data_IF_229322921383
#
_entry.id   IF_229322921383
#
_cell.length_a   1.000
_cell.length_b   1.000
_cell.length_c   1.000
_cell.angle_alpha   90.00
_cell.angle_beta   90.00
_cell.angle_gamma   90.00
#
_symmetry.space_group_name_H-M   'P 1'
#
loop_
_entity.id
_entity.type
_entity.pdbx_description
1 polymer ?
#
# COMPACT_ATOMS: atom_id res chain seq x y z
N UNK A 1 -4.93 18.00 -1.85
CA UNK A 1 -4.67 17.10 -0.75
C UNK A 1 -3.26 16.53 -0.94
N UNK A 2 -2.18 16.64 0.03
CA UNK A 2 -1.06 16.34 0.17
C UNK A 2 -0.85 14.88 0.98
N UNK A 3 -1.01 13.71 0.60
CA UNK A 3 -1.03 12.36 1.00
C UNK A 3 0.89 11.72 1.35
N UNK A 4 1.75 12.84 0.78
CA UNK A 4 3.46 12.52 1.28
C UNK A 4 4.30 12.85 2.33
N UNK A 5 4.54 11.57 2.58
CA UNK A 5 5.39 10.82 3.78
C UNK A 5 6.82 10.62 2.98
N UNK A 6 7.11 11.09 1.60
CA UNK A 6 8.17 10.30 1.21
C UNK A 6 8.97 12.14 1.02
N UNK A 7 10.33 11.51 1.90
CA UNK A 7 11.31 12.97 1.71
C UNK A 7 11.58 13.55 0.22
N UNK A 8 11.54 14.76 0.19
CA UNK A 8 11.50 15.42 -1.26
C UNK A 8 12.92 15.30 -1.64
N UNK A 9 14.10 14.39 -1.08
CA UNK A 9 15.46 14.78 -2.10
C UNK A 9 16.27 13.42 -2.05
N UNK A 10 15.60 11.93 -1.62
CA UNK A 10 16.56 11.04 -1.35
C UNK A 10 15.89 9.70 -1.96
N UNK A 11 17.20 8.84 -2.65
CA UNK A 11 16.45 7.54 -3.37
C UNK A 11 16.96 6.44 -2.35
N UNK A 12 16.51 6.25 -1.13
CA UNK A 12 16.31 5.17 -0.25
C UNK A 12 15.68 3.92 -0.08
N UNK A 13 16.48 2.97 -0.64
CA UNK A 13 16.03 1.77 -0.95
C UNK A 13 14.34 1.86 -0.17
N UNK A 14 14.15 1.12 -0.95
CA UNK A 14 12.40 0.61 -0.12
C UNK A 14 12.73 -0.86 -0.01
N UNK A 15 11.91 -1.47 1.39
CA UNK A 15 12.56 -2.81 1.59
C UNK A 15 10.45 -2.92 2.07
N UNK A 16 9.51 -4.18 0.24
CA UNK A 16 8.77 -4.30 0.92
C UNK A 16 8.01 -5.43 2.04
N UNK A 17 7.10 -5.33 2.39
CA UNK A 17 6.31 -6.75 3.04
C UNK A 17 5.32 -7.32 2.18
N UNK A 18 5.01 -8.71 2.33
CA UNK A 18 4.46 -9.39 1.87
C UNK A 18 2.93 -9.14 1.44
N UNK A 19 2.33 -8.24 2.38
CA UNK A 19 1.06 -7.48 2.31
C UNK A 19 1.19 -6.38 1.42
N UNK A 20 2.08 -5.50 1.01
CA UNK A 20 2.41 -4.67 -0.32
C UNK A 20 2.13 -5.44 -0.86
N UNK A 21 3.34 -6.25 -1.44
CA UNK A 21 3.15 -7.19 -2.58
C UNK A 21 2.05 -7.46 -3.06
N UNK A 22 1.26 -8.30 -2.10
CA UNK A 22 -0.41 -8.34 -2.69
C UNK A 22 -1.06 -6.56 -3.31
N UNK A 23 -1.02 -6.19 -2.31
CA UNK A 23 -1.83 -5.07 -3.06
C UNK A 23 -1.44 -4.56 -4.21
N UNK A 24 0.26 -4.63 -4.64
CA UNK A 24 0.61 -4.54 -5.96
C UNK A 24 -0.09 -4.83 -6.77
N UNK A 25 -0.19 -6.63 -6.74
CA UNK A 25 -0.16 -7.05 -6.98
C UNK A 25 -2.01 -7.47 -7.80
N UNK A 26 -2.92 -7.04 -6.61
CA UNK A 26 -4.26 -7.22 -6.96
C UNK A 26 -4.84 -5.86 -7.59
N UNK A 27 -3.89 -4.70 -7.22
CA UNK A 27 -4.06 -3.90 -8.36
C UNK A 27 -4.02 -3.87 -9.77
N UNK A 28 -3.33 -4.55 -9.85
CA UNK A 28 -3.10 -4.73 -11.64
C UNK A 28 -2.34 -3.47 -12.31
N UNK A 29 -1.54 -3.17 -11.32
CA UNK A 29 -0.59 -1.82 -11.84
C UNK A 29 0.72 -1.81 -11.36
N UNK A 30 0.73 -2.74 -10.44
CA UNK A 30 1.83 -2.76 -9.27
C UNK A 30 3.31 -2.71 -10.42
N UNK A 31 3.58 -3.15 -11.44
CA UNK A 31 4.47 -2.90 -12.06
C UNK A 31 4.88 -1.39 -12.84
N UNK A 32 3.41 -1.24 -13.23
CA UNK A 32 3.80 0.40 -13.75
C UNK A 32 4.51 1.36 -11.94
N UNK A 33 3.50 0.92 -11.66
CA UNK A 33 3.93 1.80 -9.89
C UNK A 33 5.32 1.45 -9.37
N UNK A 34 5.81 0.55 -9.24
CA UNK A 34 7.42 0.10 -9.01
C UNK A 34 7.87 0.92 -10.28
N UNK A 35 7.86 0.22 -11.29
CA UNK A 35 8.78 1.31 -12.30
C UNK A 35 8.45 2.63 -12.56
N UNK A 36 7.96 3.09 -11.54
CA UNK A 36 7.69 4.67 -11.74
C UNK A 36 8.78 5.22 -10.39
N UNK A 37 8.77 4.07 -10.06
CA UNK A 37 10.01 4.70 -8.05
C UNK A 37 11.25 5.11 -9.21
N UNK A 38 11.85 5.91 -8.33
CA UNK A 38 13.46 6.14 -8.21
C UNK A 38 13.91 5.32 -7.30
N UNK A 39 13.33 5.04 -6.42
CA UNK A 39 14.34 4.15 -5.34
C UNK A 39 14.41 2.50 -5.82
N UNK A 40 15.70 2.10 -5.11
CA UNK A 40 15.83 0.88 -5.37
C UNK A 40 14.36 -0.19 -4.39
N UNK A 41 13.92 -0.92 -5.34
CA UNK A 41 12.90 -1.83 -4.39
C UNK A 41 13.45 -3.05 -4.12
N UNK A 42 13.07 -3.40 -2.91
CA UNK A 42 13.89 -4.88 -2.35
C UNK A 42 12.78 -5.61 -1.51
N UNK A 43 13.05 -7.22 -1.53
CA UNK A 43 12.19 -7.77 -0.87
C UNK A 43 13.24 -8.75 0.04
N UNK A 44 12.76 -9.38 0.57
CA UNK A 44 13.82 -10.71 1.43
C UNK A 44 13.21 -11.67 0.89
N UNK A 45 14.09 -12.70 0.98
CA UNK A 45 13.64 -14.36 0.88
C UNK A 45 12.50 -14.71 1.50
N UNK A 46 12.62 -14.25 3.00
CA UNK A 46 11.51 -14.92 3.64
C UNK A 46 9.93 -14.31 3.04
N UNK A 47 9.98 -13.18 2.64
CA UNK A 47 8.55 -12.34 1.94
C UNK A 47 8.34 -13.33 1.13
N UNK A 48 9.38 -13.57 0.03
CA UNK A 48 9.42 -14.73 -1.08
C UNK A 48 8.53 -15.62 -0.91
N UNK A 49 8.90 -16.41 0.34
CA UNK A 49 8.45 -17.74 0.62
C UNK A 49 6.92 -17.66 1.65
N UNK A 50 6.73 -16.76 1.58
CA UNK A 50 5.20 -16.25 2.06
C UNK A 50 4.62 -16.45 0.75
N UNK A 51 4.82 -15.97 -0.14
CA UNK A 51 4.00 -15.98 -1.14
C UNK A 51 4.30 -17.30 -1.75
N UNK A 52 4.96 -18.27 -1.34
CA UNK A 52 4.78 -19.69 -1.91
C UNK A 52 3.86 -20.62 -1.69
N UNK A 53 3.24 -19.93 -0.47
CA UNK A 53 1.80 -20.82 0.45
C UNK A 53 0.62 -20.97 -0.74
N UNK A 54 0.02 -22.15 -0.74
CA UNK A 54 -1.27 -22.46 -1.78
C UNK A 54 -2.12 -20.98 -2.44
N UNK A 55 -2.80 -20.67 -1.32
CA UNK A 55 -3.22 -19.40 -1.50
C UNK A 55 -2.76 -18.52 -2.62
N UNK A 56 -1.41 -17.89 -1.97
CA UNK A 56 -0.88 -16.99 -2.94
C UNK A 56 -0.38 -17.18 -4.45
N UNK A 57 -0.32 -18.25 -4.19
CA UNK A 57 0.04 -19.65 -5.70
C UNK A 57 -1.24 -19.44 -6.51
N UNK A 58 -2.17 -19.84 -5.96
CA UNK A 58 -4.04 -19.11 -6.49
C UNK A 58 -4.00 -17.73 -7.35
N UNK A 59 -3.39 -17.52 -6.29
CA UNK A 59 -3.85 -15.65 -6.45
C UNK A 59 -3.18 -15.19 -7.50
N UNK A 60 -1.52 -16.15 -7.88
CA UNK A 60 -0.95 -15.33 -8.67
C UNK A 60 0.08 -14.65 -7.90
N UNK A 61 0.07 -13.88 -6.34
CA UNK A 61 0.92 -13.14 -6.50
C UNK A 61 2.32 -13.68 -5.96
N UNK A 62 3.03 -15.27 -6.11
CA UNK A 62 3.78 -15.67 -6.47
C UNK A 62 4.42 -15.47 -7.69
N UNK A 63 3.34 -15.73 -8.65
CA UNK A 63 4.27 -15.77 -10.07
C UNK A 63 4.88 -14.25 -10.25
N UNK A 64 3.69 -13.05 -9.67
CA UNK A 64 3.83 -11.63 -10.13
C UNK A 64 5.12 -10.82 -9.10
N UNK A 65 5.73 -12.05 -8.34
CA UNK A 65 6.99 -10.99 -7.98
C UNK A 65 7.58 -12.00 -8.38
N UNK A 66 8.02 -12.92 -8.97
CA UNK A 66 9.43 -13.69 -9.74
C UNK A 66 9.07 -12.94 -11.10
N UNK A 67 8.29 -12.27 -11.63
CA UNK A 67 7.95 -11.54 -12.76
C UNK A 67 8.67 -10.24 -12.51
N UNK A 68 8.43 -9.86 -11.50
CA UNK A 68 9.69 -8.45 -11.02
C UNK A 68 10.54 -8.74 -10.80
N UNK A 69 11.12 -9.88 -9.97
CA UNK A 69 12.32 -9.99 -9.90
C UNK A 69 13.33 -10.51 -11.55
N UNK A 70 12.35 -11.07 -12.25
CA UNK A 70 13.21 -11.81 -13.05
C UNK A 70 13.20 -10.46 -14.14
N UNK A 71 12.72 -9.45 -14.30
CA UNK A 71 12.61 -8.17 -14.95
C UNK A 71 13.31 -7.13 -14.59
N UNK A 72 13.96 -6.94 -13.33
CA UNK A 72 14.95 -6.31 -12.44
C UNK A 72 13.96 -5.27 -11.48
N UNK A 73 12.88 -4.95 -11.14
CA UNK A 73 12.04 -4.07 -10.61
C UNK A 73 12.31 -4.08 -9.46
N UNK A 74 12.40 -5.30 -9.21
CA UNK A 74 12.53 -5.66 -7.70
C UNK A 74 14.08 -6.60 -7.50
N UNK A 75 14.70 -6.32 -6.36
CA UNK A 75 15.98 -6.89 -6.12
C UNK A 75 15.58 -7.99 -4.74
N UNK A 76 16.15 -9.21 -4.84
CA UNK A 76 15.75 -10.17 -3.84
C UNK A 76 17.39 -9.96 -3.08
N UNK A 77 16.67 -9.39 -1.56
CA UNK A 77 17.75 -9.51 -0.74
C UNK A 77 17.58 -10.50 0.60
N UNK A 78 18.74 -11.37 1.26
CA UNK A 78 18.69 -12.27 2.15
C UNK A 78 19.22 -11.45 3.21
N UNK A 79 18.19 -11.88 4.94
CA UNK A 79 18.91 -11.44 6.10
C UNK A 79 20.52 -12.03 6.42
N UNK A 80 21.31 -11.04 6.77
CA UNK A 80 22.71 -11.71 7.00
C UNK A 80 22.71 -11.83 8.80
N UNK A 81 23.73 -12.38 9.17
CA UNK A 81 23.85 -12.90 10.26
C UNK A 81 23.14 -12.15 11.42
N UNK A 82 23.64 -10.59 11.38
CA UNK A 82 23.35 -9.33 12.32
C UNK A 82 21.77 -9.04 12.02
N UNK A 83 21.16 -9.44 11.30
CA UNK A 83 19.90 -9.04 10.79
C UNK A 83 19.23 -10.20 11.60
N UNK A 84 19.59 -11.28 11.48
CA UNK A 84 18.84 -12.46 12.30
C UNK A 84 18.69 -12.43 13.41
N UNK A 85 19.54 -11.67 14.46
CA UNK A 85 19.61 -11.14 16.03
C UNK A 85 18.22 -10.01 16.02
N UNK A 86 18.11 -9.31 14.63
CA UNK A 86 17.25 -8.55 15.17
C UNK A 86 15.74 -8.68 15.10
N UNK A 87 15.15 -10.26 14.00
CA UNK A 87 14.54 -10.65 13.61
C UNK A 87 14.23 -11.58 14.17
N UNK A 88 14.92 -12.53 14.85
CA UNK A 88 14.64 -13.54 16.06
C UNK A 88 13.76 -12.45 17.24
N UNK A 89 14.02 -11.34 17.71
CA UNK A 89 13.94 -10.76 18.47
C UNK A 89 12.34 -10.02 18.44
N UNK A 90 12.59 -9.94 16.86
CA UNK A 90 10.78 -9.18 16.70
C UNK A 90 9.52 -10.05 16.19
N UNK A 91 10.11 -11.12 16.11
CA UNK A 91 9.14 -12.25 16.16
C UNK A 91 8.88 -13.31 17.36
N UNK A 92 10.08 -13.12 18.63
CA UNK A 92 9.82 -13.43 19.79
C UNK A 92 9.25 -12.90 20.59
N UNK A 93 9.30 -11.78 20.53
CA UNK A 93 8.66 -10.40 21.94
C UNK A 93 7.22 -10.24 21.99
N UNK A 94 6.76 -10.23 23.08
CA UNK A 94 5.28 -10.17 23.33
C UNK A 94 4.47 -9.64 22.64
N UNK A 95 4.38 -9.00 21.38
CA UNK A 95 3.93 -8.50 20.54
C UNK A 95 4.52 -8.62 19.11
N UNK A 96 4.82 -10.05 19.09
CA UNK A 96 5.39 -11.18 18.02
C UNK A 96 5.04 -10.19 16.51
N UNK A 97 5.67 -10.35 16.16
CA UNK A 97 5.25 -9.84 14.33
C UNK A 97 5.33 -11.39 13.48
N UNK A 98 5.09 -11.03 12.65
CA UNK A 98 4.67 -12.48 10.99
C UNK A 98 6.43 -11.75 10.60
N UNK A 99 6.66 -13.22 10.09
CA UNK A 99 8.05 -13.13 9.54
C UNK A 99 8.40 -12.61 8.85
N UNK A 100 6.93 -12.06 8.00
CA UNK A 100 7.47 -10.93 6.63
C UNK A 100 7.55 -9.54 7.26
N UNK A 101 6.71 -9.41 7.93
CA UNK A 101 7.01 -7.98 8.77
C UNK A 101 8.20 -7.87 9.15
N UNK A 102 8.76 -8.82 10.11
CA UNK A 102 10.03 -8.82 10.73
C UNK A 102 10.84 -8.82 9.85
N UNK A 103 11.32 -10.11 8.90
CA UNK A 103 12.00 -9.65 7.79
C UNK A 103 12.32 -8.20 7.19
N UNK A 104 11.24 -7.57 6.86
CA UNK A 104 11.35 -6.45 6.04
C UNK A 104 11.70 -5.89 7.07
N UNK A 105 11.36 -5.23 8.28
CA UNK A 105 11.87 -3.99 9.61
C UNK A 105 13.60 -4.60 9.58
N UNK A 106 14.29 -5.95 9.65
CA UNK A 106 15.21 -6.31 10.01
C UNK A 106 16.28 -5.95 8.42
N UNK A 107 16.09 -6.21 7.75
CA UNK A 107 16.76 -6.10 6.29
C UNK A 107 16.43 -4.19 6.37
N UNK A 108 15.35 -3.72 6.41
CA UNK A 108 15.54 -1.96 6.54
C UNK A 108 16.68 -1.39 7.56
N UNK A 109 16.44 -1.81 8.61
CA UNK A 109 17.70 -1.58 9.70
C UNK A 109 18.99 -1.36 9.28
N UNK A 110 19.09 -2.72 9.00
CA UNK A 110 20.71 -3.35 8.30
C UNK A 110 21.20 -2.25 7.10
N UNK A 111 19.58 -2.06 5.89
CA UNK A 111 20.55 -1.33 4.84
C UNK A 111 20.13 -0.10 4.45
N UNK A 112 20.00 0.89 6.01
CA UNK A 112 19.85 2.08 5.89
C UNK A 112 18.59 2.34 4.81
N UNK A 113 17.32 1.22 4.98
CA UNK A 113 16.24 1.58 3.48
C UNK A 113 14.65 1.78 4.69
N UNK A 114 13.52 2.25 3.77
CA UNK A 114 12.95 2.53 3.95
C UNK A 114 11.43 1.32 4.01
N UNK A 115 10.90 1.09 5.39
CA UNK A 115 10.62 0.23 5.16
C UNK A 115 9.01 0.37 4.64
N UNK A 116 8.15 -0.88 4.53
CA UNK A 116 6.88 -0.75 3.61
C UNK A 116 5.86 -1.68 3.77
N UNK A 117 5.17 -0.93 5.12
CA UNK A 117 4.15 -1.88 6.00
C UNK A 117 2.73 -1.54 6.01
N UNK A 118 1.71 -2.35 5.54
CA UNK A 118 0.42 -2.12 5.94
C UNK A 118 -0.08 -2.22 7.21
N UNK A 119 0.01 -3.00 7.81
CA UNK A 119 -0.14 -3.70 9.58
C UNK A 119 0.22 -2.95 10.52
N UNK A 120 -0.64 -2.20 11.26
CA UNK A 120 -0.67 -1.23 12.56
C UNK A 120 0.55 -1.42 13.50
N UNK A 121 0.63 -2.59 13.68
CA UNK A 121 1.36 -3.22 15.11
C UNK A 121 2.76 -3.44 13.98
N UNK A 122 3.07 -3.82 12.82
CA UNK A 122 3.77 -3.68 12.28
C UNK A 122 5.03 -2.37 12.08
N UNK A 123 4.02 -1.53 11.77
CA UNK A 123 4.70 0.13 11.98
C UNK A 123 4.80 0.67 12.90
N UNK A 124 4.07 0.41 14.25
CA UNK A 124 4.45 0.76 15.29
C UNK A 124 5.74 0.36 15.89
N UNK A 125 6.07 -1.07 15.85
CA UNK A 125 7.47 -1.99 16.09
C UNK A 125 8.36 -1.18 15.54
N UNK A 126 7.94 -0.84 13.76
CA UNK A 126 9.16 -0.42 13.19
C UNK A 126 9.67 0.99 13.40
N UNK A 127 8.92 1.90 14.11
CA UNK A 127 8.77 2.69 14.24
C UNK A 127 9.77 3.24 15.46
N UNK A 128 10.14 2.08 16.34
CA UNK A 128 10.37 1.82 17.71
C UNK A 128 12.09 1.91 17.27
N UNK A 129 11.89 0.46 16.55
CA UNK A 129 13.52 -0.40 16.00
C UNK A 129 14.13 1.34 14.99
N UNK A 130 13.35 2.33 13.84
CA UNK A 130 13.80 2.78 13.17
C UNK A 130 13.29 4.24 13.14
N UNK A 131 13.94 5.01 14.44
CA UNK A 131 13.15 6.06 14.80
C UNK A 131 13.20 7.74 14.22
N UNK A 132 14.15 7.19 13.29
CA UNK A 132 14.75 8.51 11.94
C UNK A 132 14.35 8.30 10.73
N UNK A 133 14.18 6.73 10.59
CA UNK A 133 13.67 6.60 8.97
C UNK A 133 12.04 6.99 8.87
N UNK A 134 11.62 7.59 7.43
CA UNK A 134 10.35 7.32 7.33
C UNK A 134 9.57 6.12 7.15
N UNK A 135 8.28 5.84 7.91
CA UNK A 135 7.70 4.59 7.33
C UNK A 135 6.73 4.54 6.08
N UNK A 136 7.00 3.79 5.56
CA UNK A 136 5.84 3.85 4.56
C UNK A 136 4.82 2.89 4.30
N UNK A 137 3.66 3.07 3.80
CA UNK A 137 2.49 1.50 3.21
C UNK A 137 1.98 1.59 1.91
N UNK A 138 1.50 0.64 1.38
CA UNK A 138 0.99 0.60 0.26
C UNK A 138 0.57 1.39 -0.14
N UNK A 139 -0.27 2.83 0.60
CA UNK A 139 -1.17 3.48 -0.11
C UNK A 139 -0.25 4.89 -0.57
N UNK A 140 1.09 5.20 0.01
CA UNK A 140 1.96 5.96 -0.13
C UNK A 140 2.69 5.43 -2.10
N UNK A 141 2.61 4.48 -1.81
CA UNK A 141 3.28 4.06 -3.46
C UNK A 141 2.06 4.48 -4.43
N UNK A 142 1.00 4.06 -4.40
CA UNK A 142 -0.12 4.16 -5.19
C UNK A 142 -0.14 6.34 -5.25
N UNK A 143 -0.22 6.57 -4.49
CA UNK A 143 -0.03 8.49 -4.22
C UNK A 143 1.43 9.13 -4.84
N UNK A 144 2.50 8.27 -4.65
CA UNK A 144 3.52 8.77 -4.58
C UNK A 144 3.50 10.20 -6.68
N UNK A 145 3.48 10.89 -6.29
CA UNK A 145 3.41 11.90 -7.38
C UNK A 145 4.41 11.30 -9.06
N UNK A 146 5.29 10.52 -8.83
CA UNK A 146 5.78 9.73 -10.54
C UNK A 146 4.60 8.83 -10.33
N UNK A 147 4.10 8.01 -9.44
CA UNK A 147 3.20 6.84 -9.71
C UNK A 147 1.82 7.28 -10.46
N UNK A 148 1.50 8.71 -9.50
CA UNK A 148 0.69 9.62 -9.76
C UNK A 148 0.99 9.74 -12.03
N UNK A 149 1.91 10.38 -12.18
CA UNK A 149 2.23 11.10 -13.13
C UNK A 149 1.98 9.58 -14.74
N UNK A 150 3.18 8.94 -14.45
CA UNK A 150 2.94 7.47 -14.69
C UNK A 150 1.52 6.71 -15.20
N UNK A 151 1.01 6.96 -14.03
CA UNK A 151 -0.91 5.93 -14.56
C UNK A 151 -2.22 7.23 -14.65
N UNK A 152 -1.52 8.34 -14.82
CA UNK A 152 -2.83 9.45 -14.50
C UNK A 152 -3.53 9.37 -13.55
N UNK A 153 -4.66 10.49 -13.88
CA UNK A 153 -5.69 10.61 -12.22
C UNK A 153 -6.55 9.47 -12.66
N UNK A 154 -7.12 8.61 -13.73
CA UNK A 154 -8.37 7.37 -13.47
C UNK A 154 -7.03 6.24 -12.94
N UNK A 155 -6.52 5.87 -13.52
CA UNK A 155 -5.28 5.22 -13.05
C UNK A 155 -5.16 4.89 -11.67
N UNK A 156 -4.46 5.63 -11.18
CA UNK A 156 -4.26 5.77 -10.01
C UNK A 156 -6.12 5.10 -9.05
N UNK A 157 -6.93 5.93 -9.45
CA UNK A 157 -8.08 5.70 -8.53
C UNK A 157 -8.64 5.01 -8.86
N UNK A 158 -8.24 3.78 -9.83
CA UNK A 158 -8.39 2.30 -10.34
C UNK A 158 -7.47 1.22 -9.50
N UNK A 159 -6.23 1.44 -9.39
CA UNK A 159 -5.42 1.25 -8.69
C UNK A 159 -5.65 0.68 -6.84
N UNK A 160 -5.90 2.27 -6.75
CA UNK A 160 -6.08 2.21 -5.05
C UNK A 160 -7.46 1.44 -5.08
N UNK A 161 -8.75 1.68 -5.69
CA UNK A 161 -9.95 0.77 -5.71
C UNK A 161 -9.58 -0.80 -5.68
N UNK A 162 -8.70 -1.61 -6.34
CA UNK A 162 -8.71 -2.21 -6.98
C UNK A 162 -7.88 -3.12 -5.81
N UNK A 163 -6.78 -2.84 -5.09
CA UNK A 163 -6.07 -2.59 -3.91
C UNK A 163 -6.74 -2.59 -3.03
N UNK A 164 -7.99 -2.02 -2.76
CA UNK A 164 -8.96 -2.48 -1.46
C UNK A 164 -9.87 -3.13 -1.43
N UNK A 165 -10.38 -3.62 -2.62
CA UNK A 165 -11.64 -4.40 -2.88
C UNK A 165 -10.64 -5.68 -2.85
N UNK A 166 -10.06 -6.14 -3.41
CA UNK A 166 -9.34 -7.46 -3.52
C UNK A 166 -8.09 -7.67 -3.07
N UNK A 167 -7.42 -6.55 -2.82
CA UNK A 167 -6.06 -6.74 -1.98
C UNK A 167 -6.51 -6.71 -0.47
N UNK A 168 -7.63 -6.09 -0.32
CA UNK A 168 -8.04 -6.01 1.31
C UNK A 168 -7.31 -4.51 1.88
N UNK A 169 -6.47 -3.67 1.03
CA UNK A 169 -5.50 -2.98 1.59
C UNK A 169 -5.98 -2.19 2.71
N UNK A 170 -5.07 -1.64 3.67
CA UNK A 170 -5.58 -1.66 5.02
C UNK A 170 -4.51 -0.07 4.83
N UNK A 171 -5.82 0.88 5.10
CA UNK A 171 -5.51 2.12 5.34
C UNK A 171 -5.29 3.28 6.71
N UNK A 172 -5.42 3.91 7.07
CA UNK A 172 -5.30 4.81 8.62
C UNK A 172 -6.40 5.11 8.11
N UNK A 173 -7.46 5.33 8.97
CA UNK A 173 -8.83 6.12 9.40
C UNK A 173 -8.75 7.53 9.11
N UNK A 174 -7.44 8.12 9.17
CA UNK A 174 -7.11 9.84 9.23
C UNK A 174 -6.85 9.90 7.46
N UNK A 175 -6.91 9.05 6.71
CA UNK A 175 -6.97 9.02 4.80
C UNK A 175 -8.29 8.49 4.36
N UNK A 176 -9.62 8.26 5.38
CA UNK A 176 -10.60 7.31 4.92
C UNK A 176 -11.20 8.17 4.00
N UNK A 177 -11.63 9.44 4.43
CA UNK A 177 -12.78 10.51 3.27
C UNK A 177 -11.45 10.97 2.55
N UNK A 178 -10.22 11.16 2.33
CA UNK A 178 -9.26 11.48 1.20
C UNK A 178 -9.22 9.85 0.13
N UNK A 179 -8.76 9.18 0.71
CA UNK A 179 -9.52 7.57 -0.15
C UNK A 179 -10.63 7.54 -0.83
N UNK A 180 -11.62 7.77 -0.34
CA UNK A 180 -12.97 7.73 -0.90
C UNK A 180 -13.18 8.77 -1.76
N UNK A 181 -12.92 10.25 -1.46
CA UNK A 181 -12.86 11.09 -2.31
C UNK A 181 -11.96 11.02 -3.63
N UNK A 182 -11.30 10.22 -3.46
CA UNK A 182 -10.19 9.58 -4.57
C UNK A 182 -10.96 8.46 -5.47
N UNK A 183 -11.55 7.60 -5.19
CA UNK A 183 -12.74 6.46 -5.82
C UNK A 183 -13.85 6.62 -6.29
N UNK A 184 -14.49 7.12 -5.15
CA UNK A 184 -15.74 7.70 -5.26
C UNK A 184 -16.65 6.75 -4.33
N UNK A 185 -17.41 7.54 -3.86
CA UNK A 185 -18.62 6.58 -3.14
C UNK A 185 -19.33 5.52 -3.30
N UNK A 186 -19.20 5.47 -4.98
CA UNK A 186 -19.90 3.85 -5.18
C UNK A 186 -18.90 3.00 -4.99
N UNK A 187 -17.83 2.86 -5.38
CA UNK A 187 -16.74 2.08 -5.27
C UNK A 187 -16.25 1.83 -3.88
N UNK A 188 -16.08 3.12 -3.44
CA UNK A 188 -15.84 2.86 -1.83
C UNK A 188 -17.09 1.40 -0.57
N UNK A 189 -18.28 1.33 -1.52
CA UNK A 189 -19.27 0.65 -1.04
C UNK A 189 -18.45 -0.75 -0.90
N UNK A 190 -17.80 -1.32 -2.20
CA UNK A 190 -17.27 -2.57 -2.46
C UNK A 190 -16.35 -2.70 -1.45
N UNK A 191 -15.41 -1.59 -1.03
CA UNK A 191 -14.40 -1.51 -0.01
C UNK A 191 -14.18 -1.96 1.31
N UNK A 192 -15.16 -3.14 1.83
CA UNK A 192 -15.18 -3.49 3.12
C UNK A 192 -14.17 -3.20 4.30
N UNK A 193 -12.37 -3.39 3.67
CA UNK A 193 -11.77 -3.15 4.29
C UNK A 193 -11.62 -1.73 5.31
N UNK A 194 -12.42 -1.16 4.43
CA UNK A 194 -11.78 0.71 4.62
C UNK A 194 -12.30 0.92 6.47
N UNK A 195 -11.84 1.66 7.03
CA UNK A 195 -11.63 1.77 8.54
C UNK A 195 -13.22 2.52 8.53
N UNK A 196 -13.75 1.97 10.13
CA UNK A 196 -14.88 1.77 10.38
C UNK A 196 -15.82 1.82 9.50
N UNK A 197 -16.22 0.85 8.08
CA UNK A 197 -17.16 0.59 7.09
C UNK A 197 -17.92 0.43 7.70
N UNK A 198 -18.33 -0.55 8.76
CA UNK A 198 -20.18 -0.14 8.59
C UNK A 198 -20.59 0.71 9.00
N UNK A 199 -20.24 2.15 10.05
CA UNK A 199 -20.44 3.19 10.19
C UNK A 199 -20.46 4.14 8.82
N UNK A 200 -19.67 3.89 8.22
CA UNK A 200 -19.71 4.85 7.26
C UNK A 200 -20.46 4.73 6.12
N UNK A 201 -20.67 3.05 5.70
CA UNK A 201 -21.54 2.79 4.97
C UNK A 201 -22.75 3.69 4.90
N UNK A 202 -23.74 3.34 5.99
CA UNK A 202 -24.53 4.34 6.05
C UNK A 202 -24.96 5.54 5.54
N UNK A 203 -23.44 6.13 6.24
CA UNK A 203 -23.44 7.80 5.57
C UNK A 203 -23.47 7.96 3.71
N UNK A 204 -22.54 6.90 3.55
CA UNK A 204 -21.92 7.18 1.86
C UNK A 204 -23.46 6.36 1.33
N UNK A 205 -24.12 5.68 1.39
CA UNK A 205 -25.55 5.86 1.08
C UNK A 205 -26.00 6.37 1.00
N UNK A 206 -26.20 7.36 1.57
CA UNK A 206 -27.40 8.55 2.10
C UNK A 206 -26.33 9.16 0.77
N UNK A 207 -25.40 9.93 0.57
CA UNK A 207 -24.69 10.74 -0.38
C UNK A 207 -25.11 10.15 -2.28
N UNK A 208 -25.23 8.99 -1.70
CA UNK A 208 -25.86 8.27 -3.49
C UNK A 208 -26.85 8.76 -3.78
N UNK A 209 -27.82 8.75 -2.80
CA UNK A 209 -29.31 8.81 -2.97
C UNK A 209 -29.40 10.52 -3.24
N UNK A 210 -28.46 11.22 -3.07
CA UNK A 210 -28.90 12.69 -2.56
C UNK A 210 -28.77 13.04 -4.71
N UNK A 211 -29.84 13.35 -4.84
CA UNK A 211 -29.69 13.77 -6.57
C UNK A 211 -28.74 15.31 -6.86
N UNK A 212 -27.98 14.90 -7.86
CA UNK A 212 -27.28 16.17 -7.84
C UNK A 212 -28.14 17.80 -8.20
N UNK A 213 -28.20 18.42 -7.24
CA UNK A 213 -28.69 19.68 -7.33
C UNK A 213 -28.51 20.77 -8.14
N UNK A 214 -27.84 20.58 -8.71
CA UNK A 214 -26.76 21.85 -10.32
C UNK A 214 -27.14 21.16 -11.63
N UNK A 215 -28.46 21.43 -12.41
CA UNK A 215 -29.02 22.13 -13.50
C UNK A 215 -30.66 22.30 -13.67
N UNK A 216 -30.92 23.47 -12.76
CA UNK A 216 -32.27 24.30 -13.32
C UNK A 216 -32.47 25.76 -12.87
N UNK A 217 -31.15 26.23 -13.62
CA UNK A 217 -31.45 28.21 -13.37
C UNK A 217 -31.38 28.37 -15.10
N UNK A 218 -32.56 29.33 -15.23
CA UNK A 218 -32.86 30.02 -16.46
C UNK A 218 -33.35 29.13 -17.66
N UNK A 219 -34.74 29.31 -18.10
CA UNK A 219 -35.18 29.89 -19.03
C UNK A 219 -36.67 30.31 -18.81
N UNK A 220 -36.96 31.25 -18.37
CA UNK A 220 -38.00 31.76 -18.68
C UNK A 220 -39.01 33.70 -17.71
N UNK A 221 -37.81 34.42 -19.12
CA UNK A 221 -38.31 35.64 -18.88
C UNK A 221 -38.10 35.75 -20.39
N UNK A 222 -39.30 35.68 -21.07
CA UNK A 222 -39.80 36.60 -22.50
C UNK A 222 -41.44 36.74 -22.32
N UNK A 223 -41.96 37.70 -21.88
CA UNK A 223 -43.01 38.36 -22.43
C UNK A 223 -43.01 39.84 -22.38
#
# INVERSE_FOLDING_TARGET
MTFLRFPASETMPLVLDTSVIINLHASTYGHEILKAHSNDVMVTDIVVRELEHQTSRENGDHQFIQELVNASVVKMTSLGDQDYDLFARLVTQTASLGDGEAATIAAAYHQGATPVLDDKKGRIVAQGVLPNTPLLWSLDMFLHPLAQNALGKNGVAEAVYLALREGRMRIDEAQCEAVVGLIGVAKALDCTCLPNFRARRTKWLSELHTPSSSHFAEVTKRS
#
